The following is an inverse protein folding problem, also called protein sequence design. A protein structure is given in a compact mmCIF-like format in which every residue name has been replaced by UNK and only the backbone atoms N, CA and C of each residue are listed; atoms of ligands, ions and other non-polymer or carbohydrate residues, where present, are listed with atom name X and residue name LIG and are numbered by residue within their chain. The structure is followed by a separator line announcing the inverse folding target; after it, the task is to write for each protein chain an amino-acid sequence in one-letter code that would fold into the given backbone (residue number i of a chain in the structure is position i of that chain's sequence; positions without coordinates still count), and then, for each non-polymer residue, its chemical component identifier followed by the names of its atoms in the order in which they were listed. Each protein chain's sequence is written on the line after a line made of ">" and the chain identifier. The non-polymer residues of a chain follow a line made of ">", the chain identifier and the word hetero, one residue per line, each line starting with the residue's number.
data_IF_552760345563
#
_entry.id   IF_552760345563
#
_cell.length_a   1.000
_cell.length_b   1.000
_cell.length_c   1.000
_cell.angle_alpha   90.00
_cell.angle_beta   90.00
_cell.angle_gamma   90.00
#
_symmetry.space_group_name_H-M   'P 1'
#
loop_
_entity.id
_entity.type
_entity.pdbx_description
1 polymer ?
#
# COMPACT_ATOMS: atom_id res chain seq x y z
N UNK A 1 -15.88 19.01 -72.67
CA UNK A 1 -15.62 18.22 -73.37
C UNK A 1 -16.35 17.13 -72.48
N UNK A 2 -17.97 17.04 -72.87
CA UNK A 2 -18.65 15.72 -72.00
C UNK A 2 -18.78 14.78 -72.43
N UNK A 3 -19.37 13.71 -71.84
CA UNK A 3 -19.59 12.55 -72.32
C UNK A 3 -18.87 11.72 -72.52
N UNK A 4 -19.08 10.47 -71.06
CA UNK A 4 -19.62 8.91 -71.60
C UNK A 4 -19.35 7.89 -71.91
N UNK A 5 -19.25 6.56 -72.22
CA UNK A 5 -19.89 5.62 -71.91
C UNK A 5 -19.04 4.53 -71.71
N UNK A 6 -19.05 3.10 -71.16
CA UNK A 6 -20.00 1.79 -71.09
C UNK A 6 -19.42 1.29 -69.85
N UNK A 7 -20.69 0.31 -68.93
CA UNK A 7 -20.53 -0.67 -68.79
C UNK A 7 -19.70 -1.94 -69.33
N UNK A 8 -20.08 -3.47 -67.89
CA UNK A 8 -20.78 -4.12 -67.95
C UNK A 8 -21.26 -4.99 -66.40
N UNK A 9 -21.96 -5.25 -66.10
CA UNK A 9 -22.56 -6.39 -65.30
C UNK A 9 -21.01 -7.22 -64.74
N UNK A 10 -22.30 -7.68 -63.25
CA UNK A 10 -21.77 -8.65 -62.08
C UNK A 10 -21.66 -10.00 -62.46
N UNK A 11 -20.93 -11.20 -61.63
CA UNK A 11 -21.50 -11.73 -60.78
C UNK A 11 -20.86 -12.37 -59.50
N UNK A 12 -21.04 -12.47 -58.07
CA UNK A 12 -21.03 -13.14 -57.01
C UNK A 12 -20.08 -14.27 -57.41
N UNK A 13 -18.96 -14.28 -56.28
CA UNK A 13 -19.19 -15.90 -55.95
C UNK A 13 -17.51 -15.59 -54.74
N UNK A 14 -17.59 -16.60 -53.52
CA UNK A 14 -17.21 -16.42 -52.09
C UNK A 14 -15.73 -17.20 -52.37
N UNK A 15 -14.82 -16.14 -51.17
CA UNK A 15 -13.70 -16.82 -50.64
C UNK A 15 -13.99 -16.78 -49.02
N UNK A 16 -14.89 -18.33 -48.94
CA UNK A 16 -14.57 -18.34 -47.63
C UNK A 16 -12.90 -18.53 -46.59
N UNK A 17 -11.60 -17.55 -46.32
CA UNK A 17 -10.57 -17.45 -46.03
C UNK A 17 -10.60 -17.13 -44.14
N UNK A 18 -10.98 -18.59 -43.46
CA UNK A 18 -10.41 -18.56 -42.41
C UNK A 18 -8.76 -18.40 -42.46
N UNK A 19 -8.37 -17.55 -41.44
CA UNK A 19 -7.09 -17.85 -41.56
C UNK A 19 -6.69 -16.78 -39.77
N UNK A 20 -6.85 -16.99 -38.87
CA UNK A 20 -5.92 -15.94 -37.70
C UNK A 20 -6.21 -15.12 -37.05
N UNK A 21 -7.19 -15.31 -36.26
CA UNK A 21 -7.30 -14.51 -35.22
C UNK A 21 -6.49 -14.96 -34.08
N UNK A 22 -5.40 -14.00 -33.63
CA UNK A 22 -4.16 -13.92 -32.53
C UNK A 22 -5.26 -13.75 -31.18
N UNK A 23 -5.03 -14.10 -30.19
CA UNK A 23 -5.90 -13.36 -29.15
C UNK A 23 -5.19 -12.24 -28.46
N UNK A 24 -3.86 -11.67 -28.67
CA UNK A 24 -3.80 -11.03 -28.18
C UNK A 24 -4.04 -9.32 -28.59
N UNK A 25 -5.28 -8.95 -28.43
CA UNK A 25 -5.76 -7.52 -28.46
C UNK A 25 -6.67 -7.04 -28.38
N UNK A 26 -6.65 -7.11 -26.84
CA UNK A 26 -7.97 -6.34 -26.02
C UNK A 26 -7.37 -5.57 -24.71
N UNK A 27 -6.72 -4.63 -24.71
CA UNK A 27 -6.17 -3.25 -24.18
C UNK A 27 -7.20 -1.78 -24.61
N UNK A 28 -7.29 -0.98 -23.89
CA UNK A 28 -8.34 0.41 -24.35
C UNK A 28 -8.80 0.30 -25.41
N UNK A 29 -9.98 0.59 -25.02
CA UNK A 29 -11.29 1.67 -25.22
C UNK A 29 -12.31 1.12 -24.37
N UNK A 30 -12.81 1.61 -23.40
CA UNK A 30 -13.54 2.93 -23.52
C UNK A 30 -13.41 3.55 -21.60
N UNK A 31 -12.80 4.89 -21.90
CA UNK A 31 -13.46 6.16 -20.88
C UNK A 31 -14.66 6.20 -21.35
N UNK A 32 -15.88 5.56 -20.69
CA UNK A 32 -17.15 6.14 -20.67
C UNK A 32 -17.29 6.78 -19.32
N UNK A 33 -16.94 8.10 -19.33
CA UNK A 33 -18.07 9.14 -17.60
C UNK A 33 -19.70 8.90 -17.85
N UNK A 34 -20.26 8.76 -16.72
CA UNK A 34 -21.78 9.75 -17.31
C UNK A 34 -22.69 7.68 -17.41
N UNK A 35 -23.46 7.10 -16.91
CA UNK A 35 -24.63 7.12 -16.33
C UNK A 35 -25.12 6.13 -15.25
N UNK A 36 -25.34 6.99 -14.09
CA UNK A 36 -25.62 6.29 -12.95
C UNK A 36 -27.11 6.57 -12.90
N UNK A 37 -27.76 5.21 -13.82
CA UNK A 37 -29.06 5.13 -13.55
C UNK A 37 -29.84 4.44 -11.92
N UNK A 38 -30.72 5.29 -11.01
CA UNK A 38 -30.50 5.07 -9.59
C UNK A 38 -31.83 3.87 -9.84
N UNK A 39 -31.57 2.57 -9.91
CA UNK A 39 -32.76 2.12 -9.58
C UNK A 39 -32.55 1.49 -8.44
N UNK A 40 -32.96 1.79 -7.46
CA UNK A 40 -33.61 1.07 -6.11
C UNK A 40 -34.12 0.26 -5.83
N UNK A 41 -33.33 -1.11 -5.76
CA UNK A 41 -33.62 -2.27 -5.66
C UNK A 41 -32.64 -2.89 -4.11
N UNK A 42 -34.03 -2.56 -3.04
CA UNK A 42 -33.70 -2.62 -1.56
C UNK A 42 -33.43 -4.17 -0.99
N UNK A 43 -32.98 -5.00 -2.46
CA UNK A 43 -32.93 -6.45 -2.10
C UNK A 43 -31.31 -6.84 -1.99
N UNK A 44 -30.18 -6.22 -2.41
CA UNK A 44 -28.93 -6.33 -2.83
C UNK A 44 -28.06 -5.84 -1.40
N UNK A 45 -28.42 -5.26 -0.67
CA UNK A 45 -27.66 -4.47 0.77
C UNK A 45 -27.11 -5.93 1.77
N UNK A 46 -27.66 -7.07 1.75
CA UNK A 46 -27.85 -8.05 2.64
C UNK A 46 -26.08 -8.79 2.10
N UNK A 47 -26.40 -8.82 0.94
CA UNK A 47 -24.71 -10.06 0.32
C UNK A 47 -24.06 -9.19 -0.03
N UNK A 48 -23.86 -7.82 -0.17
CA UNK A 48 -22.65 -7.02 -0.27
C UNK A 48 -21.77 -7.05 1.50
N UNK A 49 -22.49 -6.73 2.14
CA UNK A 49 -21.71 -6.53 3.44
C UNK A 49 -21.40 -7.90 4.10
N UNK A 50 -22.22 -9.38 3.57
CA UNK A 50 -21.93 -10.61 4.29
C UNK A 50 -20.31 -10.72 3.38
N UNK A 51 -20.48 -10.90 2.01
CA UNK A 51 -19.20 -11.11 0.63
C UNK A 51 -17.86 -10.46 1.30
N UNK A 52 -18.18 -9.06 1.83
CA UNK A 52 -16.69 -8.26 2.18
C UNK A 52 -16.41 -8.75 3.34
N UNK A 53 -17.35 -8.67 4.60
CA UNK A 53 -17.10 -9.27 5.75
C UNK A 53 -16.08 -11.07 5.53
N UNK A 54 -16.54 -11.80 4.78
CA UNK A 54 -16.15 -13.10 4.84
C UNK A 54 -14.72 -12.73 4.22
N UNK A 55 -14.36 -12.15 2.93
CA UNK A 55 -13.22 -11.75 2.20
C UNK A 55 -12.50 -10.87 3.07
N UNK A 56 -13.54 -10.27 3.64
CA UNK A 56 -11.91 -9.54 4.80
C UNK A 56 -11.60 -10.52 6.12
N UNK A 57 -12.59 -11.57 6.36
CA UNK A 57 -11.96 -12.42 7.66
C UNK A 57 -10.92 -13.69 7.12
N UNK A 58 -11.53 -13.53 5.82
CA UNK A 58 -10.73 -14.94 5.22
C UNK A 58 -8.86 -14.10 4.72
N UNK A 59 -8.64 -13.05 4.16
CA UNK A 59 -7.77 -12.26 4.75
C UNK A 59 -6.86 -11.84 5.97
N UNK A 60 -7.75 -11.60 6.69
CA UNK A 60 -7.28 -11.35 8.14
C UNK A 60 -6.49 -12.57 8.89
N UNK A 61 -7.59 -13.45 8.50
CA UNK A 61 -7.13 -14.84 9.11
C UNK A 61 -5.91 -15.29 8.26
N UNK A 62 -5.73 -15.23 6.96
CA UNK A 62 -4.77 -15.14 6.37
C UNK A 62 -2.99 -14.42 6.54
N UNK A 63 -3.25 -12.96 6.85
CA UNK A 63 -2.15 -12.53 7.63
C UNK A 63 -1.45 -12.94 8.79
N UNK A 64 -2.67 -13.28 9.57
CA UNK A 64 -2.34 -13.76 11.32
C UNK A 64 -1.76 -14.91 11.04
N UNK A 65 -2.04 -15.67 9.76
CA UNK A 65 -1.25 -16.99 10.08
C UNK A 65 0.35 -16.76 9.52
N UNK A 66 0.62 -16.03 8.64
CA UNK A 66 1.49 -15.47 8.07
C UNK A 66 2.62 -15.02 9.16
N UNK A 67 1.84 -14.03 10.36
CA UNK A 67 2.79 -13.37 11.22
C UNK A 67 2.97 -14.55 12.25
N UNK A 68 1.88 -15.63 12.55
CA UNK A 68 2.20 -16.78 13.45
C UNK A 68 3.11 -17.78 12.67
N UNK A 69 3.17 -17.90 11.36
CA UNK A 69 4.36 -18.51 10.59
C UNK A 69 5.77 -17.64 11.32
N UNK A 70 5.92 -16.16 11.24
CA UNK A 70 7.45 -15.95 11.68
C UNK A 70 7.44 -15.92 13.51
N UNK A 71 6.44 -16.76 14.56
CA UNK A 71 6.78 -16.92 15.32
C UNK A 71 8.62 -17.02 15.71
N UNK A 72 8.90 -17.98 14.90
CA UNK A 72 10.68 -17.82 15.67
C UNK A 72 12.07 -17.01 15.53
N UNK A 73 11.47 -15.78 15.01
CA UNK A 73 12.18 -14.34 14.84
C UNK A 73 11.03 -13.28 15.92
N UNK A 74 10.79 -13.67 16.46
CA UNK A 74 9.61 -12.81 17.16
C UNK A 74 10.69 -11.73 18.03
N UNK A 75 12.25 -11.86 18.39
CA UNK A 75 12.82 -11.44 19.25
C UNK A 75 13.31 -10.26 18.13
N UNK A 76 13.96 -10.39 16.58
CA UNK A 76 14.05 -9.01 15.70
C UNK A 76 12.79 -8.87 15.49
N UNK A 77 11.74 -9.10 15.11
CA UNK A 77 10.34 -8.41 15.43
C UNK A 77 10.21 -7.55 16.32
N UNK A 78 10.33 -7.96 17.69
CA UNK A 78 10.27 -6.95 18.78
C UNK A 78 11.11 -5.76 18.94
N UNK A 79 12.60 -6.09 18.24
CA UNK A 79 13.93 -4.99 18.14
C UNK A 79 13.35 -3.78 17.23
N UNK A 80 12.58 -4.66 16.10
CA UNK A 80 12.32 -3.79 14.92
C UNK A 80 11.31 -2.88 15.35
N UNK A 81 10.34 -3.68 16.40
CA UNK A 81 8.80 -2.43 16.54
C UNK A 81 9.54 -1.63 17.63
N UNK A 82 10.53 -1.86 18.62
CA UNK A 82 10.70 -0.61 19.35
C UNK A 82 11.43 0.23 18.47
N UNK A 83 12.74 -0.19 17.25
CA UNK A 83 13.22 1.39 16.60
C UNK A 83 12.00 2.03 15.73
N UNK A 84 10.57 1.23 15.24
CA UNK A 84 9.45 1.83 14.56
C UNK A 84 8.62 2.82 15.06
N UNK A 85 8.98 2.36 16.84
CA UNK A 85 8.08 3.41 18.01
C UNK A 85 8.66 4.53 18.07
N UNK A 86 10.27 4.58 18.49
CA UNK A 86 11.35 5.45 18.56
C UNK A 86 11.04 6.48 17.10
N UNK A 87 11.40 5.90 15.49
CA UNK A 87 11.38 6.57 14.94
C UNK A 87 10.05 7.59 14.47
N UNK A 88 8.78 6.68 14.72
CA UNK A 88 7.51 7.47 14.88
C UNK A 88 7.52 8.94 15.89
N UNK A 89 8.34 8.81 17.00
CA UNK A 89 8.69 9.54 18.06
C UNK A 89 9.28 10.22 17.68
N UNK A 90 10.31 10.33 16.98
CA UNK A 90 11.25 11.59 16.28
C UNK A 90 10.60 12.24 14.80
N UNK A 91 9.89 11.43 14.30
CA UNK A 91 8.98 12.75 13.18
C UNK A 91 8.06 13.41 14.10
N UNK A 92 7.56 13.36 15.08
CA UNK A 92 6.65 13.78 15.95
C UNK A 92 7.26 14.91 16.98
N UNK A 93 8.58 14.76 17.08
CA UNK A 93 9.19 15.81 17.65
C UNK A 93 10.02 16.93 16.95
N UNK A 94 10.64 16.28 15.73
CA UNK A 94 10.42 17.04 14.55
C UNK A 94 9.68 18.60 13.82
N UNK A 95 8.50 18.00 14.02
CA UNK A 95 7.40 18.55 13.94
C UNK A 95 7.06 19.74 14.57
N UNK A 96 7.15 19.26 16.41
CA UNK A 96 6.60 20.59 17.34
C UNK A 96 8.19 21.30 17.29
N UNK A 97 9.37 20.48 17.09
CA UNK A 97 10.70 21.67 16.98
C UNK A 97 10.30 22.70 15.92
N UNK A 98 9.90 22.36 14.52
CA UNK A 98 9.95 23.11 13.79
C UNK A 98 8.78 24.45 13.73
N UNK A 99 7.40 23.56 14.63
CA UNK A 99 6.37 24.65 14.92
C UNK A 99 6.95 25.88 15.99
N UNK A 100 7.92 24.99 16.88
CA UNK A 100 8.66 26.01 17.77
C UNK A 100 9.09 27.01 17.12
N UNK A 101 9.95 26.48 16.62
CA UNK A 101 10.71 27.82 15.67
C UNK A 101 9.91 28.67 14.79
N UNK A 102 8.97 28.16 14.38
CA UNK A 102 7.93 29.34 13.47
C UNK A 102 7.29 30.15 14.57
N UNK A 103 7.29 29.85 15.91
CA UNK A 103 6.60 30.69 16.84
C UNK A 103 8.01 31.98 17.03
N UNK A 104 9.25 31.04 17.35
CA UNK A 104 10.02 32.20 17.94
C UNK A 104 10.55 33.09 16.80
N UNK A 105 10.15 33.00 15.26
CA UNK A 105 10.27 33.28 14.07
C UNK A 105 9.02 34.82 14.02
N UNK A 106 7.94 34.67 14.79
CA UNK A 106 6.81 35.63 15.01
C UNK A 106 7.34 36.77 16.35
N UNK A 107 8.61 36.62 16.88
CA UNK A 107 9.03 37.82 18.24
C UNK A 107 9.81 39.04 17.88
N UNK A 108 9.39 40.09 18.23
CA UNK A 108 9.94 41.11 17.39
C UNK A 108 11.18 41.29 17.70
N UNK A 109 12.33 40.74 18.81
CA UNK A 109 13.48 40.65 19.09
C UNK A 109 14.61 39.95 18.38
N UNK A 110 15.14 40.70 17.41
CA UNK A 110 16.15 40.14 16.30
C UNK A 110 17.37 39.65 17.09
N UNK A 111 17.72 40.50 18.10
CA UNK A 111 18.79 39.83 19.22
C UNK A 111 18.97 38.61 20.06
N UNK A 112 17.25 38.01 20.71
CA UNK A 112 16.60 37.02 20.97
C UNK A 112 16.73 35.84 20.22
N UNK A 113 15.93 36.60 19.05
CA UNK A 113 15.48 35.64 18.03
C UNK A 113 17.06 34.74 17.06
N UNK A 114 18.16 35.51 17.10
CA UNK A 114 19.21 34.44 16.46
C UNK A 114 19.72 33.69 17.22
N UNK A 115 19.63 33.83 18.88
CA UNK A 115 20.14 33.25 19.92
C UNK A 115 19.49 31.52 19.88
N UNK A 116 18.07 32.23 20.41
CA UNK A 116 17.13 30.87 20.00
C UNK A 116 17.23 30.32 18.91
N UNK A 117 17.19 30.71 17.73
CA UNK A 117 17.21 29.73 16.44
C UNK A 117 18.54 28.66 16.57
N UNK A 118 19.50 29.39 17.07
CA UNK A 118 20.63 28.77 16.83
C UNK A 118 20.53 27.25 17.60
N UNK A 119 19.90 27.58 18.85
CA UNK A 119 19.42 25.71 19.55
C UNK A 119 18.74 25.36 19.20
N UNK A 120 17.36 25.56 18.32
CA UNK A 120 16.90 25.03 17.50
C UNK A 120 17.39 24.19 16.51
N UNK A 121 18.09 25.05 15.70
CA UNK A 121 19.24 24.26 14.45
C UNK A 121 20.36 23.46 15.31
N UNK A 122 21.22 23.66 15.80
CA UNK A 122 21.33 22.58 17.13
C UNK A 122 20.95 21.26 17.21
N UNK A 123 19.40 21.56 18.13
CA UNK A 123 18.49 19.82 17.95
C UNK A 123 18.17 19.43 16.33
N UNK A 124 17.71 20.47 15.80
CA UNK A 124 17.50 19.88 14.45
C UNK A 124 18.49 18.65 13.64
N UNK A 125 19.59 19.49 14.11
CA UNK A 125 20.89 18.17 13.52
C UNK A 125 20.97 17.34 14.25
N UNK A 126 21.18 17.05 15.01
CA UNK A 126 20.78 15.85 16.49
C UNK A 126 19.80 15.16 16.13
N UNK A 127 18.48 15.57 16.22
CA UNK A 127 17.46 14.79 15.87
C UNK A 127 17.15 13.94 14.40
N UNK A 128 17.90 14.88 13.32
CA UNK A 128 18.33 14.22 12.22
C UNK A 128 18.95 13.49 12.03
N UNK A 129 20.15 13.29 12.65
CA UNK A 129 20.99 12.43 12.68
C UNK A 129 20.93 11.02 13.18
N UNK A 130 20.05 11.38 14.50
CA UNK A 130 19.05 10.29 15.04
C UNK A 130 18.13 9.69 14.88
N UNK A 131 17.49 10.41 13.89
CA UNK A 131 16.37 9.81 12.69
C UNK A 131 16.73 8.51 11.92
N UNK A 132 18.17 9.40 11.45
CA UNK A 132 18.87 8.28 10.09
C UNK A 132 19.58 7.08 10.61
N UNK A 133 20.36 7.13 11.80
CA UNK A 133 20.52 6.13 12.81
C UNK A 133 19.66 5.00 12.72
N UNK A 134 18.17 5.40 13.61
CA UNK A 134 17.39 4.64 13.87
C UNK A 134 16.20 4.17 12.99
N UNK A 135 15.87 4.55 11.72
CA UNK A 135 15.65 4.59 10.70
C UNK A 135 16.19 3.34 10.14
N UNK A 136 17.50 3.55 9.74
CA UNK A 136 18.21 2.65 9.10
C UNK A 136 18.37 1.34 10.02
N UNK A 137 18.63 1.11 11.41
CA UNK A 137 18.69 0.16 12.18
C UNK A 137 16.95 -0.26 12.39
N UNK A 138 15.96 0.26 11.98
CA UNK A 138 14.55 -0.31 12.07
C UNK A 138 14.84 -1.40 10.78
N UNK A 139 14.62 -0.76 9.34
CA UNK A 139 14.25 -1.32 8.52
C UNK A 139 15.54 -2.36 7.95
N UNK A 140 16.79 -2.11 8.72
CA UNK A 140 17.66 -3.47 8.71
C UNK A 140 17.06 -4.79 9.32
N UNK A 141 16.12 -4.38 10.40
CA UNK A 141 15.75 -5.49 11.44
C UNK A 141 14.61 -6.23 10.74
N UNK A 142 13.59 -4.93 9.91
CA UNK A 142 12.43 -5.81 9.61
C UNK A 142 12.81 -6.17 8.42
N UNK A 143 13.72 -5.78 7.33
CA UNK A 143 14.22 -6.46 6.02
C UNK A 143 14.32 -7.92 6.68
N UNK A 144 15.15 -8.29 7.41
CA UNK A 144 15.72 -9.81 7.97
C UNK A 144 15.18 -10.31 8.24
N UNK A 145 13.79 -10.03 8.98
CA UNK A 145 12.01 -10.89 9.23
C UNK A 145 11.44 -11.07 7.92
N UNK A 146 11.55 -9.66 7.42
CA UNK A 146 10.95 -10.36 5.75
C UNK A 146 11.55 -11.62 5.51
N UNK A 147 13.30 -11.45 4.90
CA UNK A 147 14.10 -12.13 4.37
C UNK A 147 13.73 -13.84 4.55
N UNK A 148 13.77 -13.47 6.03
CA UNK A 148 14.03 -15.38 6.34
C UNK A 148 12.41 -15.96 6.21
N UNK A 149 10.93 -14.80 6.73
CA UNK A 149 10.13 -15.64 6.43
C UNK A 149 9.90 -15.74 5.29
N UNK A 150 10.12 -14.82 4.10
CA UNK A 150 9.96 -15.06 2.79
C UNK A 150 10.78 -16.67 2.30
N UNK A 151 12.13 -16.49 2.75
CA UNK A 151 12.46 -17.99 2.14
C UNK A 151 11.81 -19.28 2.62
N UNK A 152 11.18 -19.04 3.98
CA UNK A 152 10.00 -20.19 4.62
C UNK A 152 9.40 -20.40 3.59
N UNK A 153 8.15 -19.01 3.51
CA UNK A 153 6.94 -19.26 2.67
C UNK A 153 7.26 -20.19 1.23
N UNK A 154 8.42 -19.71 0.54
CA UNK A 154 8.48 -20.48 -0.68
C UNK A 154 9.26 -21.56 -0.58
N UNK A 155 9.95 -21.97 0.43
CA UNK A 155 9.92 -23.64 0.56
C UNK A 155 8.90 -24.07 0.76
N UNK A 156 7.99 -24.04 1.63
CA UNK A 156 6.39 -24.88 1.96
C UNK A 156 5.78 -24.47 1.01
N UNK A 157 5.71 -23.42 -0.40
CA UNK A 157 5.26 -23.18 -1.38
C UNK A 157 5.43 -24.21 -2.51
N UNK A 158 6.89 -24.61 -2.70
CA UNK A 158 7.47 -25.36 -3.49
C UNK A 158 7.14 -26.93 -3.07
N UNK A 159 7.53 -27.30 -1.99
CA UNK A 159 6.99 -28.37 -1.20
C UNK A 159 5.53 -28.68 -1.22
N UNK A 160 4.75 -27.63 -1.03
CA UNK A 160 3.51 -27.66 -1.85
C UNK A 160 2.91 -28.18 -3.55
N UNK A 161 3.38 -27.65 -4.11
CA UNK A 161 3.59 -27.56 -5.72
C UNK A 161 4.21 -28.82 -5.86
N UNK A 162 4.85 -29.80 -5.41
CA UNK A 162 6.29 -30.85 -5.49
C UNK A 162 5.09 -31.97 -5.29
N UNK A 163 4.04 -31.81 -4.34
CA UNK A 163 3.47 -33.20 -3.80
C UNK A 163 1.74 -33.43 -4.51
N UNK A 164 2.10 -32.40 -5.93
CA UNK A 164 0.69 -32.16 -6.49
C UNK A 164 0.86 -33.60 -7.61
N UNK A 165 -0.05 -34.14 -7.68
CA UNK A 165 0.07 -35.09 -9.05
C UNK A 165 0.24 -34.34 -10.55
N UNK A 166 0.81 -35.82 -11.30
CA UNK A 166 1.05 -35.32 -12.80
C UNK A 166 0.20 -34.47 -13.54
N UNK A 167 -1.22 -34.84 -13.51
CA UNK A 167 -2.22 -34.89 -14.20
C UNK A 167 -2.76 -33.28 -14.04
N UNK A 168 -2.34 -32.45 -12.35
CA UNK A 168 -2.37 -31.06 -12.40
C UNK A 168 -1.59 -30.52 -13.18
N UNK A 169 -0.70 -30.82 -13.39
CA UNK A 169 0.22 -29.84 -14.47
C UNK A 169 0.53 -30.23 -15.92
N UNK A 170 -0.55 -31.38 -16.48
CA UNK A 170 -1.25 -31.04 -17.72
C UNK A 170 -2.27 -30.33 -18.10
N UNK A 171 -2.22 -29.08 -17.26
CA UNK A 171 -3.18 -28.05 -17.90
C UNK A 171 -3.27 -27.31 -17.86
N UNK A 172 -3.09 -26.44 -18.92
CA UNK A 172 -2.67 -25.14 -19.50
C UNK A 172 -2.16 -24.22 -18.29
N UNK A 173 -3.14 -23.91 -17.75
CA UNK A 173 -3.27 -23.30 -16.79
C UNK A 173 -2.17 -22.89 -15.46
N UNK A 174 -1.15 -24.09 -15.25
CA UNK A 174 -0.58 -25.10 -14.51
C UNK A 174 0.75 -25.14 -15.11
N UNK A 175 0.95 -24.71 -15.89
CA UNK A 175 2.25 -24.77 -16.60
C UNK A 175 3.74 -24.26 -16.17
N UNK A 176 4.63 -25.33 -16.11
CA UNK A 176 6.15 -25.29 -15.17
C UNK A 176 5.98 -23.53 -15.39
N UNK A 177 6.56 -22.98 -15.95
CA UNK A 177 6.71 -21.92 -16.18
C UNK A 177 5.61 -20.52 -15.51
N UNK A 178 4.24 -20.55 -15.39
CA UNK A 178 3.45 -19.97 -15.08
C UNK A 178 3.09 -20.73 -13.74
N UNK A 179 3.62 -21.83 -13.02
CA UNK A 179 3.72 -21.97 -11.59
C UNK A 179 4.84 -21.25 -10.98
N UNK A 180 5.97 -21.27 -11.20
CA UNK A 180 6.72 -20.64 -10.88
C UNK A 180 7.30 -19.17 -11.15
N UNK A 181 6.22 -18.46 -11.77
CA UNK A 181 6.27 -17.05 -11.87
C UNK A 181 5.05 -16.49 -10.84
N UNK A 182 3.99 -17.81 -10.72
CA UNK A 182 3.29 -17.50 -9.55
C UNK A 182 3.85 -17.34 -8.33
N UNK A 183 4.64 -18.68 -7.93
CA UNK A 183 5.20 -18.83 -6.98
C UNK A 183 6.26 -17.40 -6.21
N UNK A 184 7.09 -16.78 -7.50
CA UNK A 184 8.20 -15.57 -7.12
C UNK A 184 7.16 -14.64 -6.53
N UNK A 185 6.31 -14.76 -7.59
CA UNK A 185 5.17 -13.31 -7.26
C UNK A 185 4.21 -13.54 -6.22
N UNK A 186 4.09 -14.03 -5.10
CA UNK A 186 3.21 -14.73 -4.36
C UNK A 186 4.28 -14.15 -2.84
N UNK A 187 5.61 -14.93 -3.21
CA UNK A 187 6.65 -14.80 -2.18
C UNK A 187 7.30 -13.21 -1.89
N UNK A 188 7.19 -12.80 -2.99
CA UNK A 188 7.73 -11.13 -3.27
C UNK A 188 6.56 -10.04 -2.55
N UNK A 189 5.29 -10.61 -2.73
CA UNK A 189 3.72 -9.88 -2.51
C UNK A 189 3.86 -10.37 -0.83
N UNK A 190 4.23 -11.43 -0.33
CA UNK A 190 4.52 -11.96 1.67
C UNK A 190 5.47 -10.74 1.70
N UNK A 191 7.09 -11.12 1.15
CA UNK A 191 8.04 -10.15 1.95
C UNK A 191 7.40 -8.74 2.10
N UNK A 192 6.79 -7.92 0.38
CA UNK A 192 6.60 -6.53 0.59
C UNK A 192 5.53 -6.26 1.86
N UNK A 193 4.52 -7.32 1.75
CA UNK A 193 3.33 -6.92 2.95
C UNK A 193 4.20 -7.14 4.37
N UNK A 194 5.24 -8.30 4.38
CA UNK A 194 5.60 -8.07 6.03
C UNK A 194 6.45 -7.24 6.53
N UNK A 195 7.67 -7.10 5.42
CA UNK A 195 8.93 -6.79 5.91
C UNK A 195 8.58 -5.27 5.58
N UNK A 196 7.89 -4.32 4.23
CA UNK A 196 7.82 -3.25 4.56
C UNK A 196 6.63 -2.26 4.60
N UNK A 197 5.38 -3.14 5.01
CA UNK A 197 4.05 -2.78 4.76
C UNK A 197 3.91 -2.54 6.65
N UNK A 198 4.38 -3.52 7.50
CA UNK A 198 4.56 -3.78 9.04
C UNK A 198 5.10 -2.72 9.82
N UNK A 199 6.78 -2.32 9.18
CA UNK A 199 7.23 -1.37 9.92
C UNK A 199 6.70 -0.24 9.55
N UNK A 200 6.10 0.21 8.41
CA UNK A 200 5.33 1.80 8.54
C UNK A 200 3.88 1.78 8.95
N UNK A 201 3.26 1.26 9.05
CA UNK A 201 1.72 0.81 10.21
C UNK A 201 2.35 1.27 11.63
N UNK A 202 3.86 0.40 11.98
CA UNK A 202 4.15 0.20 13.23
C UNK A 202 4.74 1.92 13.60
N UNK A 203 5.30 2.62 12.49
CA UNK A 203 5.92 3.77 12.70
C UNK A 203 4.94 4.89 12.71
N UNK A 204 3.68 4.99 12.11
CA UNK A 204 2.57 5.89 11.71
C UNK A 204 1.68 5.71 12.96
N UNK A 205 1.17 4.45 13.32
CA UNK A 205 0.57 4.10 14.56
C UNK A 205 1.34 4.75 16.04
N UNK A 206 2.73 4.68 15.91
CA UNK A 206 3.07 5.50 16.96
C UNK A 206 3.26 7.02 16.66
N UNK A 207 3.26 7.64 15.69
CA UNK A 207 3.52 8.93 15.47
C UNK A 207 1.95 9.47 15.48
N UNK A 208 1.00 8.80 15.31
CA UNK A 208 -0.26 9.35 15.75
C UNK A 208 -0.88 8.78 16.63
N UNK A 209 -0.26 8.10 17.87
CA UNK A 209 -0.04 8.14 19.43
C UNK A 209 0.15 9.12 20.22
N UNK A 210 1.44 9.88 19.47
CA UNK A 210 2.47 10.68 20.27
C UNK A 210 1.57 12.26 19.51
N UNK A 211 1.70 12.22 17.98
CA UNK A 211 0.51 13.80 17.69
C UNK A 211 -0.83 13.43 18.52
N UNK A 212 -1.72 12.67 18.94
CA UNK A 212 -2.44 12.97 19.18
C UNK A 212 -2.62 13.51 20.55
N UNK A 213 -1.78 12.50 21.40
CA UNK A 213 -1.34 12.54 22.65
C UNK A 213 -0.50 14.23 22.75
N UNK A 214 -0.06 14.28 22.16
CA UNK A 214 0.83 15.89 22.01
C UNK A 214 -0.46 16.94 22.14
N UNK A 215 -1.41 17.15 20.95
CA UNK A 215 -2.37 17.98 20.73
C UNK A 215 -3.60 17.83 22.05
N UNK A 216 -4.06 17.30 22.34
CA UNK A 216 -4.83 17.01 23.85
C UNK A 216 -4.21 17.82 24.62
N UNK A 217 -2.65 17.28 25.01
CA UNK A 217 -1.77 17.56 26.12
C UNK A 217 -1.82 19.76 26.05
N UNK A 218 -1.29 19.89 24.81
CA UNK A 218 -1.65 21.35 24.75
C UNK A 218 -2.39 22.04 24.45
N UNK A 219 -4.06 21.60 23.84
CA UNK A 219 -5.17 22.62 23.14
C UNK A 219 -6.25 21.92 23.59
N UNK A 220 -6.80 21.21 24.29
CA UNK A 220 -8.05 20.36 24.03
C UNK A 220 -9.05 20.85 23.17
N UNK A 221 -9.00 22.31 22.80
CA UNK A 221 -10.24 22.53 22.34
C UNK A 221 -10.13 22.49 20.46
N UNK A 222 -8.63 22.73 20.45
CA UNK A 222 -7.88 22.92 19.18
C UNK A 222 -8.19 21.26 18.58
N UNK A 223 -7.89 20.82 19.29
CA UNK A 223 -7.46 19.08 19.01
C UNK A 223 -8.82 18.48 18.27
N UNK A 224 -10.12 19.07 19.32
CA UNK A 224 -11.31 18.31 18.83
C UNK A 224 -11.84 18.82 17.62
N UNK A 225 -11.48 19.89 17.81
CA UNK A 225 -12.17 20.67 15.86
C UNK A 225 -11.12 19.89 15.02
N UNK A 226 -9.76 19.35 15.03
CA UNK A 226 -9.10 18.66 13.97
C UNK A 226 -9.51 17.58 13.61
N UNK A 227 -9.80 16.65 14.81
CA UNK A 227 -10.53 15.54 15.13
C UNK A 227 -11.85 15.44 14.22
N UNK A 228 -12.66 16.29 14.23
CA UNK A 228 -13.86 16.78 13.97
C UNK A 228 -13.87 16.82 12.33
N UNK A 229 -12.77 17.39 12.14
CA UNK A 229 -12.77 17.62 10.63
C UNK A 229 -11.79 16.63 9.56
N UNK A 230 -10.99 15.82 10.45
CA UNK A 230 -10.52 14.58 10.01
C UNK A 230 -11.19 13.58 8.88
N UNK A 231 -12.47 13.06 9.18
CA UNK A 231 -13.26 12.44 8.53
C UNK A 231 -13.54 13.16 6.83
N UNK A 232 -13.69 14.33 7.31
CA UNK A 232 -14.54 15.48 5.73
C UNK A 232 -13.48 15.56 5.19
N UNK A 233 -11.80 15.46 5.38
CA UNK A 233 -10.69 15.34 4.96
C UNK A 233 -10.25 14.05 4.29
N UNK A 234 -10.79 12.60 4.63
CA UNK A 234 -10.62 11.70 4.21
C UNK A 234 -11.68 11.36 3.65
N UNK A 235 -12.81 11.57 3.22
CA UNK A 235 -14.05 11.51 2.46
C UNK A 235 -13.45 12.50 0.92
N UNK A 236 -12.83 13.32 1.66
CA UNK A 236 -12.26 14.15 0.22
C UNK A 236 -11.66 13.48 -1.11
N UNK A 237 -10.29 12.83 0.27
CA UNK A 237 -9.05 12.05 -0.88
C UNK A 237 -10.12 10.87 -1.43
N UNK A 238 -11.00 10.40 -0.95
CA UNK A 238 -11.44 9.51 -1.33
C UNK A 238 -12.40 9.51 -2.79
N UNK A 239 -12.73 11.12 -2.72
CA UNK A 239 -13.48 11.43 -3.77
C UNK A 239 -12.62 11.73 -4.62
N UNK A 240 -11.28 12.20 -4.52
CA UNK A 240 -10.36 12.45 -5.60
C UNK A 240 -9.84 11.32 -6.31
#
# INVERSE_FOLDING_TARGET
>A
PSSARNSVSSPIIGRNSSYGRSPYSRRLSDFSNSDFSLSIDAYSSYNYNRTERIAFKDQASSFWRLVKMNAPEWRFALLGSVGSIVCGCLSALFAYVLSAVMSVYYSRDGSYMKREIGKYCFLLIGLSSSALLFNTIQHMFWDIVGENLTKRVREKMLEAVLRNEVAWFDEEENSSARVAARLTMDANNVRSAIGDRISVIMQNSALMIFACTAGFILEWRLALVLVAVFPIVVAATVLQ
#
